data_IF_924370607388
#
_entry.id   IF_924370607388
#
_cell.length_a   1.000
_cell.length_b   1.000
_cell.length_c   1.000
_cell.angle_alpha   90.00
_cell.angle_beta   90.00
_cell.angle_gamma   90.00
#
_symmetry.space_group_name_H-M   'P 1'
#
loop_
_entity.id
_entity.type
_entity.pdbx_description
1 polymer ?
#
# COMPACT_ATOMS: atom_id res chain seq x y z
N UNK A 1 -0.10 -1.79 17.59
CA UNK A 1 -0.72 -2.62 17.09
C UNK A 1 -1.76 -3.22 18.21
N UNK A 2 -3.21 -3.11 18.22
CA UNK A 2 -4.06 -3.83 19.02
C UNK A 2 -5.03 -5.11 18.44
N UNK A 3 -5.90 -5.53 18.80
CA UNK A 3 -6.75 -6.71 18.80
C UNK A 3 -6.18 -7.66 18.50
N UNK A 4 -5.41 -8.44 18.45
CA UNK A 4 -4.78 -9.37 18.17
C UNK A 4 -5.52 -10.59 19.17
N UNK A 5 -6.38 -11.33 18.56
CA UNK A 5 -7.01 -12.73 19.79
C UNK A 5 -6.40 -13.61 20.73
N UNK A 6 -4.87 -13.02 20.86
CA UNK A 6 -3.93 -13.68 21.51
C UNK A 6 -2.64 -14.09 20.74
N UNK A 7 -1.84 -14.46 21.23
CA UNK A 7 -0.41 -14.48 20.72
C UNK A 7 -0.49 -15.47 19.34
N UNK A 8 0.26 -15.19 18.19
CA UNK A 8 -0.21 -15.76 17.04
C UNK A 8 1.50 -15.17 16.23
N UNK A 9 1.98 -16.02 15.83
CA UNK A 9 3.52 -15.35 14.83
C UNK A 9 2.89 -15.36 13.81
N UNK A 10 3.61 -14.87 13.18
CA UNK A 10 3.25 -14.33 11.39
C UNK A 10 1.76 -13.54 11.13
N UNK A 11 1.25 -12.42 12.47
CA UNK A 11 0.10 -11.91 12.24
C UNK A 11 0.22 -10.62 11.04
N UNK A 12 1.77 -9.90 10.98
CA UNK A 12 1.75 -9.81 10.02
C UNK A 12 3.28 -10.46 9.59
N UNK A 13 3.59 -10.02 8.01
CA UNK A 13 4.80 -10.49 7.67
C UNK A 13 5.93 -9.54 6.74
N UNK A 14 6.76 -9.79 7.08
CA UNK A 14 7.65 -8.41 5.96
C UNK A 14 6.96 -8.52 4.71
N UNK A 15 7.29 -7.34 4.00
CA UNK A 15 6.51 -6.89 2.85
C UNK A 15 4.87 -6.43 2.45
N UNK A 16 4.23 -6.51 4.32
CA UNK A 16 2.50 -6.12 4.47
C UNK A 16 2.71 -5.08 4.37
N UNK A 17 1.75 -4.18 3.69
CA UNK A 17 1.95 -2.77 3.40
C UNK A 17 0.54 -2.63 4.03
N UNK A 18 0.67 -1.13 5.23
CA UNK A 18 0.07 -0.57 6.22
C UNK A 18 -0.08 1.08 5.89
N UNK A 19 -1.05 1.69 6.08
CA UNK A 19 -1.48 2.73 6.22
C UNK A 19 -2.00 3.35 7.65
N UNK A 20 -2.29 4.63 8.44
CA UNK A 20 -2.32 5.14 9.72
C UNK A 20 -3.66 5.95 9.29
N UNK A 21 -4.55 6.25 9.51
CA UNK A 21 -5.95 7.01 9.27
C UNK A 21 -5.45 8.72 8.79
N UNK A 22 -4.18 9.23 9.90
CA UNK A 22 -3.58 10.23 9.83
C UNK A 22 -2.70 10.57 9.08
N UNK A 23 -2.16 9.60 8.23
CA UNK A 23 -1.49 9.88 6.91
C UNK A 23 -1.64 9.67 5.87
N UNK A 24 -1.27 10.39 4.24
CA UNK A 24 -1.17 9.81 3.14
C UNK A 24 -0.50 8.67 2.84
N UNK A 25 1.04 8.95 3.41
CA UNK A 25 1.89 7.68 3.03
C UNK A 25 1.16 6.02 3.66
N UNK A 26 1.81 5.23 2.67
CA UNK A 26 1.52 3.85 2.80
C UNK A 26 2.91 3.62 3.55
N UNK A 27 3.04 2.69 4.12
CA UNK A 27 4.22 2.10 4.75
C UNK A 27 4.80 0.48 4.86
N UNK A 28 5.49 -0.03 4.85
CA UNK A 28 5.71 -1.22 5.08
C UNK A 28 6.64 -2.10 5.98
N UNK A 29 5.73 -3.30 6.04
CA UNK A 29 6.50 -3.87 7.46
C UNK A 29 8.03 -4.66 7.14
N UNK A 30 8.72 -4.16 7.98
CA UNK A 30 10.50 -5.16 7.72
C UNK A 30 10.58 -6.52 8.34
N UNK A 31 9.78 -6.62 9.31
CA UNK A 31 9.75 -8.48 9.30
C UNK A 31 8.92 -9.06 10.37
N UNK A 32 8.56 -9.91 10.21
CA UNK A 32 7.93 -10.57 10.73
C UNK A 32 7.38 -10.20 12.10
N UNK A 33 5.96 -10.37 12.50
CA UNK A 33 5.45 -9.61 13.63
C UNK A 33 4.73 -10.74 14.39
N UNK A 34 4.59 -11.32 15.33
CA UNK A 34 4.32 -12.13 16.75
C UNK A 34 3.62 -11.31 17.52
N UNK A 35 2.23 -11.25 17.64
CA UNK A 35 1.80 -10.69 19.14
C UNK A 35 1.85 -11.10 20.34
N UNK A 36 1.90 -10.09 21.71
CA UNK A 36 2.01 -10.46 22.66
C UNK A 36 0.98 -9.57 23.30
N UNK A 37 -0.17 -10.17 24.42
CA UNK A 37 -0.67 -9.67 25.35
C UNK A 37 -1.65 -8.84 24.66
N UNK A 38 -2.56 -9.21 23.52
CA UNK A 38 -3.00 -8.36 22.10
C UNK A 38 -2.74 -7.31 21.51
N UNK A 39 -1.15 -7.21 22.20
CA UNK A 39 -0.89 -5.89 21.33
C UNK A 39 0.66 -6.29 20.35
N UNK A 40 0.98 -5.55 19.36
CA UNK A 40 2.32 -6.15 18.16
C UNK A 40 3.26 -4.86 18.28
N UNK A 41 4.09 -4.71 18.23
CA UNK A 41 4.81 -3.98 17.90
C UNK A 41 5.41 -4.31 16.50
N UNK A 42 5.39 -3.12 15.36
CA UNK A 42 5.54 -3.03 13.90
C UNK A 42 6.91 -2.14 13.62
N UNK A 43 7.72 -2.52 12.66
CA UNK A 43 8.80 -1.95 12.81
C UNK A 43 8.45 -1.99 10.80
N UNK A 44 9.21 -0.45 10.49
CA UNK A 44 8.33 0.00 9.05
C UNK A 44 8.88 0.67 8.39
N UNK A 45 9.28 0.56 7.18
CA UNK A 45 10.00 1.29 6.03
C UNK A 45 8.80 2.23 5.17
N UNK A 46 9.49 3.25 4.35
CA UNK A 46 10.24 4.43 5.20
C UNK A 46 10.00 4.83 6.71
N UNK A 47 10.44 5.57 7.31
CA UNK A 47 10.09 6.33 8.79
C UNK A 47 8.97 6.94 8.67
N UNK A 48 8.57 7.31 9.81
CA UNK A 48 6.94 8.10 9.88
C UNK A 48 7.67 9.30 10.00
N UNK A 49 6.75 10.00 8.57
CA UNK A 49 6.95 11.59 7.88
C UNK A 49 6.00 12.44 9.23
N UNK A 50 5.24 11.91 9.90
CA UNK A 50 4.90 12.68 10.78
C UNK A 50 4.26 11.93 11.72
N UNK A 51 4.30 12.47 13.60
CA UNK A 51 3.49 11.36 14.52
C UNK A 51 2.62 11.27 14.32
N UNK A 52 2.72 9.88 14.63
CA UNK A 52 1.02 9.26 14.78
C UNK A 52 0.24 9.82 16.03
N UNK A 53 -1.25 10.01 15.89
CA UNK A 53 -2.28 10.06 17.13
C UNK A 53 -2.56 8.96 18.06
N UNK A 54 -2.71 9.24 19.18
CA UNK A 54 -3.00 7.86 20.00
C UNK A 54 -4.43 6.66 19.32
N UNK A 55 -4.03 6.18 19.57
CA UNK A 55 -5.25 5.03 18.97
C UNK A 55 -5.96 5.21 17.14
N UNK A 56 -5.13 6.13 16.82
CA UNK A 56 -5.03 5.76 14.80
C UNK A 56 -5.64 4.53 14.38
N UNK A 57 -6.68 4.48 13.55
CA UNK A 57 -7.13 3.58 12.93
C UNK A 57 -5.85 3.33 12.17
N UNK A 58 -5.49 1.54 11.71
CA UNK A 58 -4.69 1.21 10.77
C UNK A 58 -5.73 0.53 9.68
N UNK A 59 -4.86 0.57 8.55
CA UNK A 59 -5.29 0.15 7.11
C UNK A 59 -4.60 -0.76 6.73
N UNK A 60 -4.79 -2.24 6.99
CA UNK A 60 -3.21 -3.41 6.41
C UNK A 60 -3.64 -4.16 5.65
N UNK A 61 -5.09 -4.05 5.03
CA UNK A 61 -6.21 -4.90 4.00
C UNK A 61 -6.61 -3.72 2.75
N UNK A 62 -6.10 -4.38 1.69
CA UNK A 62 -6.74 -3.49 0.71
C UNK A 62 -6.18 -1.70 0.70
N UNK A 63 -5.13 -1.81 1.34
CA UNK A 63 -4.51 -0.60 1.14
C UNK A 63 -4.95 0.14 0.09
N UNK A 64 -5.26 1.53 0.75
CA UNK A 64 -5.47 2.33 -1.14
C UNK A 64 -4.16 3.44 -0.85
N UNK A 65 -3.49 3.87 -2.24
CA UNK A 65 -2.59 4.19 -2.47
C UNK A 65 -2.93 6.11 -3.04
N UNK A 66 -2.66 7.44 -2.36
CA UNK A 66 -2.94 8.32 -3.09
C UNK A 66 -1.98 8.21 -4.00
N UNK A 67 -1.97 8.91 -5.50
CA UNK A 67 -1.27 8.70 -6.56
C UNK A 67 -1.56 10.10 -7.50
N UNK A 68 -0.12 10.31 -8.16
CA UNK A 68 -0.02 11.11 -9.22
C UNK A 68 0.18 10.83 -10.26
N UNK A 69 -0.52 11.22 -11.40
CA UNK A 69 0.19 10.30 -13.16
C UNK A 69 1.74 11.42 -12.56
N UNK A 70 3.02 10.53 -13.10
CA UNK A 70 4.40 11.44 -13.57
C UNK A 70 4.05 11.85 -14.68
N UNK A 71 3.29 11.25 -15.68
CA UNK A 71 3.40 12.19 -16.84
C UNK A 71 1.92 13.10 -17.05
N UNK A 72 1.84 14.37 -17.56
CA UNK A 72 0.81 15.39 -17.59
C UNK A 72 0.01 14.97 -19.00
N UNK A 73 0.44 14.17 -19.51
CA UNK A 73 -0.42 13.93 -20.77
C UNK A 73 -0.13 12.20 -21.13
N UNK A 74 -1.15 11.70 -21.14
CA UNK A 74 -1.15 9.85 -21.19
C UNK A 74 -1.08 9.97 -22.59
N UNK A 75 -0.80 9.07 -23.67
CA UNK A 75 -1.14 8.73 -24.77
C UNK A 75 -0.88 7.28 -25.05
N UNK A 76 -2.01 6.59 -25.81
CA UNK A 76 -2.19 5.79 -26.10
C UNK A 76 -2.38 5.03 -27.75
N UNK A 77 -1.50 4.87 -28.18
CA UNK A 77 -1.57 4.24 -29.68
C UNK A 77 -1.96 2.68 -29.92
N UNK A 78 -2.72 2.12 -30.97
CA UNK A 78 -2.90 1.12 -31.52
C UNK A 78 -1.66 0.47 -31.51
N UNK A 79 -1.67 -0.99 -30.67
CA UNK A 79 -0.67 -1.74 -30.75
C UNK A 79 -0.80 -3.22 -32.04
N UNK A 80 -1.90 -2.83 -32.55
CA UNK A 80 -2.22 -3.79 -33.56
C UNK A 80 -3.43 -4.50 -33.87
N UNK A 81 -3.64 -5.26 -34.42
CA UNK A 81 -5.66 -5.48 -34.91
C UNK A 81 -5.54 -6.80 -34.57
N UNK A 82 -6.58 -7.26 -34.18
CA UNK A 82 -6.83 -8.50 -34.33
C UNK A 82 -7.47 -9.29 -35.89
N UNK A 83 -7.57 -10.37 -35.90
CA UNK A 83 -8.04 -10.91 -37.35
C UNK A 83 -9.24 -10.19 -38.43
N UNK A 84 -10.19 -9.87 -37.21
CA UNK A 84 -11.25 -8.90 -37.84
C UNK A 84 -11.05 -8.07 -38.20
N UNK A 85 -9.86 -7.29 -37.34
CA UNK A 85 -9.34 -5.88 -38.07
C UNK A 85 -9.89 -4.61 -37.03
N UNK A 86 -10.09 -5.12 -35.81
CA UNK A 86 -10.48 -4.46 -34.75
C UNK A 86 -9.28 -4.22 -33.87
N UNK A 87 -8.69 -2.80 -33.80
CA UNK A 87 -7.69 -2.10 -33.30
C UNK A 87 -7.88 -2.38 -31.67
N UNK A 88 -6.50 -2.95 -30.95
CA UNK A 88 -6.00 -3.21 -30.02
C UNK A 88 -5.27 -2.13 -29.45
N UNK A 89 -5.31 -1.92 -28.23
CA UNK A 89 -4.23 -0.86 -27.44
C UNK A 89 -4.29 -1.42 -26.11
N UNK A 90 -2.98 -0.92 -25.59
CA UNK A 90 -2.11 -1.16 -24.64
C UNK A 90 -1.86 0.27 -23.59
N UNK A 91 -2.97 -0.21 -22.54
CA UNK A 91 -2.90 1.15 -21.19
C UNK A 91 -2.14 0.61 -20.88
N UNK A 92 -0.89 1.47 -20.08
CA UNK A 92 0.26 1.45 -19.10
C UNK A 92 0.38 3.49 -18.42
N UNK A 93 -0.22 3.09 -17.41
CA UNK A 93 0.37 4.48 -16.33
C UNK A 93 1.33 4.34 -14.87
N UNK A 94 2.49 5.23 -15.65
CA UNK A 94 3.25 5.44 -14.29
C UNK A 94 2.88 6.43 -13.27
N UNK A 95 2.49 6.24 -12.00
CA UNK A 95 2.23 6.82 -10.85
C UNK A 95 3.15 7.36 -9.76
N UNK A 96 3.49 8.16 -9.15
CA UNK A 96 4.03 8.22 -7.77
C UNK A 96 3.25 8.83 -6.82
N UNK A 97 3.85 7.76 -5.28
CA UNK A 97 2.51 8.24 -4.24
C UNK A 97 3.17 9.62 -4.21
N UNK A 98 1.61 10.52 -3.76
CA UNK A 98 1.25 11.38 -3.05
C UNK A 98 1.28 11.67 -1.66
N UNK A 99 2.09 12.47 -1.07
CA UNK A 99 2.51 12.27 0.54
C UNK A 99 1.41 13.92 0.68
#
# INVERSE_FOLDING_TARGET
MDAFAGDGAGRFKAGDLIKFASHTKVYMIVSDVTSSGNAATVTIEPPLITALADDSLVTYSNVPFTVHLVNDIQEFGGVGADKDGNVLYKFELDVEETI
#
